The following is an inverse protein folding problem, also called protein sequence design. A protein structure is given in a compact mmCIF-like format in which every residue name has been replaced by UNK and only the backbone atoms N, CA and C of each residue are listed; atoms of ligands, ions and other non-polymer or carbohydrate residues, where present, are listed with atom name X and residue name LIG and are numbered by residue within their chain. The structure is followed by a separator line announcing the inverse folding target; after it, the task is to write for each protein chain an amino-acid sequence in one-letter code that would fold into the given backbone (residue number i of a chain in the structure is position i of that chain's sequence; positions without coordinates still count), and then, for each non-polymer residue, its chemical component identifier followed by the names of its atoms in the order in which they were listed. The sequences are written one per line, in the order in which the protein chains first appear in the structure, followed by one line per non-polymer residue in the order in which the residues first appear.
data_IF_079132089236
#
_entry.id   IF_079132089236
#
_cell.length_a   1.000
_cell.length_b   1.000
_cell.length_c   1.000
_cell.angle_alpha   90.00
_cell.angle_beta   90.00
_cell.angle_gamma   90.00
#
_symmetry.space_group_name_H-M   'P 1'
#
loop_
_entity.id
_entity.type
_entity.pdbx_description
1 polymer ?
#
# COMPACT_ATOMS: atom_id res chain seq x y z
N UNK A 1 14.36 -4.40 -17.24
CA UNK A 1 13.32 -3.15 -16.83
C UNK A 1 11.64 -3.69 -16.60
N UNK A 2 10.82 -4.77 -16.96
CA UNK A 2 9.45 -4.79 -16.00
C UNK A 2 9.62 -5.00 -14.83
N UNK A 3 10.49 -5.80 -13.43
CA UNK A 3 10.37 -6.02 -12.32
C UNK A 3 10.96 -4.14 -11.95
N UNK A 4 11.29 -3.29 -12.09
CA UNK A 4 11.09 -1.43 -12.32
C UNK A 4 10.18 -0.96 -12.40
N UNK A 5 9.88 -1.55 -13.70
CA UNK A 5 8.43 -0.96 -13.92
C UNK A 5 7.44 -1.26 -12.79
N UNK A 6 7.01 -2.42 -12.78
CA UNK A 6 5.89 -3.51 -11.82
C UNK A 6 6.45 -2.55 -10.65
N UNK A 7 7.36 -2.50 -9.80
CA UNK A 7 7.61 -2.09 -8.47
C UNK A 7 7.56 -0.30 -8.60
N UNK A 8 7.47 0.54 -9.74
CA UNK A 8 7.30 1.82 -9.79
C UNK A 8 5.90 2.04 -9.99
N UNK A 9 5.07 1.27 -10.64
CA UNK A 9 3.72 1.30 -10.23
C UNK A 9 3.24 0.81 -9.32
N UNK A 10 3.55 -0.07 -8.38
CA UNK A 10 3.34 -0.07 -6.75
C UNK A 10 3.64 0.99 -6.27
N UNK A 11 4.83 1.86 -6.48
CA UNK A 11 5.07 2.93 -5.73
C UNK A 11 3.74 4.10 -5.17
N UNK A 12 3.83 4.07 -6.92
CA UNK A 12 2.64 5.10 -7.66
C UNK A 12 1.53 5.13 -6.81
N UNK A 13 0.86 3.53 -6.87
CA UNK A 13 -0.49 3.26 -6.32
C UNK A 13 -0.76 3.47 -4.86
N UNK A 14 0.64 3.43 -4.02
CA UNK A 14 0.56 3.37 -2.48
C UNK A 14 0.75 4.91 -2.43
N UNK A 15 1.60 5.83 -3.31
CA UNK A 15 1.68 7.06 -3.11
C UNK A 15 -0.16 7.66 -3.33
N UNK A 16 -0.82 7.42 -4.35
CA UNK A 16 -2.02 8.22 -4.52
C UNK A 16 -3.19 7.68 -3.42
N UNK A 17 -3.28 5.96 -2.95
CA UNK A 17 -3.86 5.55 -2.10
C UNK A 17 -3.82 6.37 -0.52
N UNK A 18 -2.66 6.35 -0.26
CA UNK A 18 -2.26 7.19 0.79
C UNK A 18 -2.06 8.55 0.94
N UNK A 19 -1.97 9.39 0.17
CA UNK A 19 -2.11 10.35 -0.02
C UNK A 19 -3.87 10.89 0.15
N UNK A 20 -4.36 10.38 -0.68
CA UNK A 20 -6.10 10.35 -0.53
C UNK A 20 -6.66 10.16 0.56
N UNK A 21 -6.03 9.21 1.62
CA UNK A 21 -6.46 8.49 3.28
C UNK A 21 -5.75 9.76 4.08
N UNK A 22 -4.83 9.79 3.70
CA UNK A 22 -3.89 11.26 5.12
C UNK A 22 -3.79 12.28 5.01
N UNK A 23 -3.98 12.63 3.67
CA UNK A 23 -3.41 14.21 3.28
C UNK A 23 -4.46 15.36 3.12
N UNK A 24 -5.42 15.68 3.79
CA UNK A 24 -6.57 16.46 3.08
C UNK A 24 -5.64 17.78 3.22
N UNK A 25 -6.54 18.52 1.98
CA UNK A 25 -6.13 19.95 1.31
C UNK A 25 -4.58 19.77 1.03
N UNK A 26 -4.46 21.44 1.07
CA UNK A 26 -2.91 21.71 0.72
C UNK A 26 -1.83 21.86 1.71
N UNK A 27 -1.12 20.89 1.84
CA UNK A 27 0.00 21.32 3.22
C UNK A 27 1.39 22.70 3.02
N UNK A 28 0.54 23.46 3.82
CA UNK A 28 1.78 24.85 3.74
C UNK A 28 3.39 24.82 3.76
N UNK A 29 3.85 23.93 3.08
CA UNK A 29 5.38 23.65 2.85
C UNK A 29 5.82 22.43 3.31
N UNK A 30 5.47 21.96 4.31
CA UNK A 30 5.39 20.52 4.75
C UNK A 30 4.56 19.45 5.80
N UNK A 31 4.33 18.52 5.48
CA UNK A 31 3.87 17.69 6.31
C UNK A 31 4.09 17.26 7.90
N UNK A 32 3.08 17.48 8.11
CA UNK A 32 2.89 17.71 9.66
C UNK A 32 3.34 16.17 10.41
N UNK A 33 3.57 16.18 11.63
CA UNK A 33 3.99 14.94 12.31
C UNK A 33 3.02 13.79 12.02
N UNK A 34 1.59 14.39 12.02
CA UNK A 34 0.06 13.14 12.04
C UNK A 34 0.16 12.56 11.01
N UNK A 35 0.36 13.73 9.51
CA UNK A 35 -0.02 13.35 8.26
C UNK A 35 1.70 12.47 8.05
N UNK A 36 2.63 12.62 8.67
CA UNK A 36 3.67 11.48 8.34
C UNK A 36 3.70 10.12 8.73
N UNK A 37 3.36 10.24 9.99
CA UNK A 37 2.57 8.69 10.85
C UNK A 37 1.48 8.35 9.88
N UNK A 38 0.80 8.97 9.72
CA UNK A 38 -0.52 8.10 8.79
C UNK A 38 0.62 7.84 7.61
N UNK A 39 0.82 8.32 6.34
CA UNK A 39 1.63 7.56 5.35
C UNK A 39 2.44 6.77 5.37
N UNK A 40 3.08 6.48 6.63
CA UNK A 40 3.86 5.07 7.39
C UNK A 40 3.12 4.20 7.74
N UNK A 41 2.25 4.32 8.30
CA UNK A 41 1.08 3.23 8.59
C UNK A 41 0.65 2.98 7.69
N UNK A 42 -0.33 3.86 6.70
CA UNK A 42 -0.93 3.60 5.81
C UNK A 42 -0.28 2.29 4.68
N UNK A 43 1.20 2.53 4.36
CA UNK A 43 2.00 2.16 3.25
C UNK A 43 2.28 0.45 4.07
N UNK A 44 3.08 0.48 5.24
CA UNK A 44 2.81 -0.65 5.96
C UNK A 44 1.43 -1.71 6.45
N UNK A 45 0.13 -1.38 6.48
CA UNK A 45 -0.56 -1.68 6.68
C UNK A 45 -1.26 -2.21 5.29
N UNK A 46 -0.88 -1.62 4.14
CA UNK A 46 -1.54 -2.08 2.64
C UNK A 46 -0.49 -3.52 2.54
N UNK A 47 0.62 -3.22 2.67
CA UNK A 47 1.61 -4.70 2.54
C UNK A 47 1.09 -5.53 3.28
N UNK A 48 1.12 -5.63 4.57
CA UNK A 48 0.36 -6.53 5.61
C UNK A 48 -0.89 -7.17 5.01
N UNK A 49 -1.68 -6.43 4.51
CA UNK A 49 -2.92 -6.78 4.32
C UNK A 49 -3.26 -7.90 2.84
N UNK A 50 -1.99 -6.87 2.14
CA UNK A 50 -1.92 -7.58 0.66
C UNK A 50 -1.20 -8.83 0.58
N UNK A 51 -0.03 -9.33 2.17
CA UNK A 51 0.24 -10.46 1.60
C UNK A 51 -0.61 -11.37 2.57
N UNK A 52 -1.36 -11.01 3.73
CA UNK A 52 -2.27 -12.02 4.03
C UNK A 52 -3.40 -12.14 3.16
N UNK A 53 -3.73 -11.75 2.81
CA UNK A 53 -5.03 -11.52 1.06
C UNK A 53 -4.24 -12.96 0.22
N UNK A 54 -3.13 -12.54 -0.24
CA UNK A 54 -2.68 -13.57 -1.02
C UNK A 54 -1.90 -14.81 -0.17
N UNK A 55 -2.09 -15.13 0.95
CA UNK A 55 -1.71 -15.98 1.64
C UNK A 55 -2.79 -16.73 1.81
N UNK A 56 -3.79 -16.44 2.06
CA UNK A 56 -5.20 -16.90 2.55
C UNK A 56 -6.25 -17.28 1.31
N UNK A 57 -5.71 -16.60 -0.24
CA UNK A 57 -6.02 -16.63 -1.60
C UNK A 57 -5.43 -18.52 -1.64
N UNK A 58 -4.11 -18.27 -1.49
CA UNK A 58 -3.16 -19.58 -2.14
C UNK A 58 -4.05 -20.80 -1.37
N UNK A 59 -4.16 -20.62 -0.08
CA UNK A 59 -4.01 -21.52 0.99
C UNK A 59 -5.90 -22.18 0.22
N UNK A 60 -6.64 -21.45 0.00
CA UNK A 60 -8.21 -21.94 -0.74
C UNK A 60 -7.87 -22.34 -1.66
N UNK A 61 -6.61 -21.58 -2.92
CA UNK A 61 -6.50 -22.74 -3.96
C UNK A 61 -5.99 -24.02 -4.03
N UNK A 62 -5.24 -24.00 -3.26
CA UNK A 62 -4.40 -25.41 -2.76
C UNK A 62 -5.56 -26.35 -2.31
N UNK A 63 -6.61 -26.20 -1.64
CA UNK A 63 -7.60 -26.74 -1.31
C UNK A 63 -8.72 -26.98 -2.19
N UNK A 64 -8.66 -26.49 -3.15
CA UNK A 64 -9.52 -26.94 -4.16
C UNK A 64 -9.17 -27.60 -5.41
N UNK A 65 -7.79 -27.45 -5.39
CA UNK A 65 -7.15 -28.40 -6.70
C UNK A 65 -6.96 -29.98 -5.91
N UNK A 66 -7.20 -30.91 -4.84
CA UNK A 66 -7.22 -31.63 -4.26
C UNK A 66 -8.90 -32.17 -4.54
#
# INVERSE_FOLDING_TARGET
MQQRASFQNRVNHLTSLCWEKCVSGYPPGKLDGKKSTCLENCAERYLDVSILLRTRFQAMLSKLQQ
#
